data_IF_148113064878
#
_entry.id   IF_148113064878
#
_cell.length_a   1.000
_cell.length_b   1.000
_cell.length_c   1.000
_cell.angle_alpha   90.00
_cell.angle_beta   90.00
_cell.angle_gamma   90.00
#
_symmetry.space_group_name_H-M   'P 1'
#
loop_
_entity.id
_entity.type
_entity.pdbx_description
1 polymer ?
#
# COMPACT_ATOMS: atom_id res chain seq x y z
N UNK A 1 -6.80 -40.45 42.60
CA UNK A 1 -7.19 -39.25 41.34
C UNK A 1 -5.90 -39.26 40.26
N UNK A 2 -5.68 -40.28 39.77
CA UNK A 2 -4.77 -39.99 38.36
C UNK A 2 -5.61 -39.49 37.49
N UNK A 3 -4.75 -38.14 36.74
CA UNK A 3 -4.80 -36.87 36.21
C UNK A 3 -4.66 -38.02 34.71
N UNK A 4 -6.10 -38.80 33.76
CA UNK A 4 -5.43 -38.68 32.83
C UNK A 4 -4.86 -37.44 31.36
N UNK A 5 -3.85 -38.22 30.82
CA UNK A 5 -3.07 -37.13 29.75
C UNK A 5 -4.01 -37.22 28.78
N UNK A 6 -4.45 -35.25 28.49
CA UNK A 6 -5.14 -34.63 27.08
C UNK A 6 -4.26 -35.55 26.10
N UNK A 7 -4.77 -36.36 25.20
CA UNK A 7 -4.75 -37.27 24.05
C UNK A 7 -4.31 -35.55 22.99
N UNK A 8 -3.24 -35.46 22.66
CA UNK A 8 -3.06 -34.38 21.36
C UNK A 8 -3.56 -35.38 20.40
N UNK A 9 -4.88 -34.74 19.85
CA UNK A 9 -4.89 -34.70 18.72
C UNK A 9 -3.97 -34.38 17.27
N UNK A 10 -4.01 -35.08 16.90
CA UNK A 10 -2.94 -35.49 15.66
C UNK A 10 -3.22 -34.30 14.63
N UNK A 11 -2.51 -32.81 14.59
CA UNK A 11 -3.02 -32.50 13.33
C UNK A 11 -2.85 -32.53 12.27
N UNK A 12 -4.24 -32.61 11.41
CA UNK A 12 -4.41 -33.51 10.13
C UNK A 12 -2.91 -33.26 8.99
N UNK A 13 -2.55 -34.11 8.33
CA UNK A 13 -1.80 -33.65 7.57
C UNK A 13 -1.99 -32.29 6.65
N UNK A 14 -0.88 -31.09 6.14
CA UNK A 14 -1.88 -30.23 5.56
C UNK A 14 -1.82 -30.54 4.07
N UNK A 15 -3.11 -30.29 4.23
CA UNK A 15 -3.96 -30.56 2.47
C UNK A 15 -3.83 -29.14 1.66
N UNK A 16 -3.53 -28.98 0.59
CA UNK A 16 -3.35 -28.24 -0.10
C UNK A 16 -4.86 -27.71 -0.49
N UNK A 17 -4.61 -26.39 -0.05
CA UNK A 17 -6.03 -25.61 -0.54
C UNK A 17 -6.74 -25.73 -1.82
N UNK A 18 -6.18 -26.27 -2.46
CA UNK A 18 -6.64 -26.24 -3.99
C UNK A 18 -7.58 -27.72 -4.28
N UNK A 19 -6.80 -28.43 -3.60
CA UNK A 19 -7.20 -30.12 -3.83
C UNK A 19 -9.35 -29.23 -2.89
N UNK A 20 -8.70 -29.11 -1.93
CA UNK A 20 -9.56 -29.33 -0.78
C UNK A 20 -11.19 -28.10 -1.17
N UNK A 21 -10.87 -27.10 -1.50
CA UNK A 21 -12.01 -26.50 -2.68
C UNK A 21 -12.08 -27.32 -3.94
N UNK A 22 -11.50 -27.91 -4.34
CA UNK A 22 -11.84 -28.73 -5.98
C UNK A 22 -13.12 -29.79 -5.46
N UNK A 23 -12.35 -30.51 -3.65
CA UNK A 23 -13.48 -31.64 -3.76
C UNK A 23 -15.02 -30.90 -3.14
N UNK A 24 -14.87 -30.00 -2.29
CA UNK A 24 -16.07 -29.71 -1.55
C UNK A 24 -16.96 -28.69 -2.64
N UNK A 25 -16.16 -27.96 -3.88
CA UNK A 25 -17.41 -26.71 -4.29
C UNK A 25 -16.88 -27.15 -5.82
N UNK A 26 -16.11 -28.29 -6.35
CA UNK A 26 -16.41 -28.48 -7.68
C UNK A 26 -15.25 -27.66 -8.70
N UNK A 27 -14.90 -27.64 -9.71
CA UNK A 27 -14.22 -26.76 -10.33
C UNK A 27 -14.14 -25.69 -10.45
N UNK A 28 -13.38 -25.06 -10.20
CA UNK A 28 -12.90 -23.41 -9.55
C UNK A 28 -13.26 -22.58 -10.87
N UNK A 29 -14.02 -21.50 -10.68
CA UNK A 29 -13.67 -20.93 -11.65
C UNK A 29 -12.27 -20.16 -12.26
N UNK A 30 -12.11 -20.45 -13.47
CA UNK A 30 -11.04 -20.06 -13.95
C UNK A 30 -10.94 -18.31 -14.45
N UNK A 31 -9.22 -17.74 -13.62
CA UNK A 31 -9.23 -16.56 -14.32
C UNK A 31 -8.82 -16.02 -15.02
N UNK A 32 -10.33 -15.67 -16.50
CA UNK A 32 -10.36 -15.09 -17.36
C UNK A 32 -10.10 -13.85 -17.24
N UNK A 33 -9.25 -13.05 -17.98
CA UNK A 33 -8.66 -11.65 -17.71
C UNK A 33 -9.93 -10.86 -18.89
N UNK A 34 -10.79 -9.95 -17.92
CA UNK A 34 -11.81 -9.02 -19.32
C UNK A 34 -11.30 -8.28 -20.05
N UNK A 35 -11.72 -9.05 -21.24
CA UNK A 35 -11.15 -9.07 -22.77
C UNK A 35 -12.61 -8.21 -23.38
N UNK A 36 -12.54 -7.44 -23.75
CA UNK A 36 -13.29 -6.96 -24.89
C UNK A 36 -13.92 -7.80 -25.87
N UNK A 37 -14.94 -8.41 -26.39
CA UNK A 37 -15.43 -9.07 -26.99
C UNK A 37 -16.30 -8.38 -28.33
N UNK A 38 -16.07 -8.92 -29.29
CA UNK A 38 -17.02 -8.18 -30.55
C UNK A 38 -18.22 -9.22 -30.76
N UNK A 39 -19.39 -9.02 -31.24
CA UNK A 39 -20.31 -9.90 -31.65
C UNK A 39 -20.12 -9.97 -32.81
N UNK A 40 -19.74 -11.28 -33.33
CA UNK A 40 -20.15 -11.39 -35.39
C UNK A 40 -21.53 -11.22 -35.87
N UNK A 41 -21.72 -11.12 -37.71
CA UNK A 41 -22.59 -11.43 -37.97
C UNK A 41 -23.46 -12.92 -37.51
N UNK A 42 -22.46 -13.77 -37.48
CA UNK A 42 -22.96 -15.33 -37.02
C UNK A 42 -23.77 -15.74 -36.01
N UNK A 43 -23.59 -14.58 -35.24
CA UNK A 43 -24.15 -14.16 -33.58
C UNK A 43 -23.23 -15.24 -32.67
N UNK A 44 -21.75 -15.33 -33.16
CA UNK A 44 -20.84 -15.99 -32.06
C UNK A 44 -19.93 -14.50 -31.32
N UNK A 45 -19.39 -14.30 -30.38
CA UNK A 45 -18.86 -13.88 -29.43
C UNK A 45 -16.99 -13.83 -29.87
N UNK A 46 -16.46 -13.22 -30.32
CA UNK A 46 -14.68 -13.57 -30.58
C UNK A 46 -13.71 -12.32 -29.68
N UNK A 47 -12.67 -12.32 -29.15
CA UNK A 47 -12.14 -11.58 -28.46
C UNK A 47 -11.86 -10.46 -29.23
N UNK A 48 -11.44 -9.03 -29.21
CA UNK A 48 -11.01 -8.04 -30.24
C UNK A 48 -9.19 -8.55 -29.81
N UNK A 49 -8.79 -8.48 -28.97
CA UNK A 49 -7.27 -8.59 -28.09
C UNK A 49 -6.71 -9.65 -27.95
N UNK A 50 -5.74 -10.02 -28.11
CA UNK A 50 -4.53 -10.96 -27.75
C UNK A 50 -4.72 -11.05 -26.22
N UNK A 51 -5.23 -12.34 -25.71
CA UNK A 51 -5.40 -11.95 -24.19
C UNK A 51 -4.11 -11.87 -23.29
N UNK A 52 -3.06 -12.66 -24.09
CA UNK A 52 -1.36 -12.97 -24.16
C UNK A 52 -0.94 -10.96 -23.35
N UNK A 53 -0.93 -10.44 -24.84
CA UNK A 53 -0.55 -9.17 -25.01
C UNK A 53 -1.75 -8.13 -23.96
N UNK A 54 -2.27 -8.16 -23.63
CA UNK A 54 -3.47 -7.43 -22.82
C UNK A 54 -2.96 -7.57 -20.80
N UNK A 55 -2.51 -8.84 -20.90
CA UNK A 55 -2.01 -9.37 -19.64
C UNK A 55 -0.80 -8.48 -19.29
N UNK A 56 0.13 -8.41 -20.56
CA UNK A 56 1.79 -7.99 -20.51
C UNK A 56 1.40 -6.45 -20.39
N UNK A 57 0.64 -5.95 -20.92
CA UNK A 57 0.74 -4.25 -20.99
C UNK A 57 0.19 -4.02 -19.81
N UNK A 58 -1.10 -4.86 -19.48
CA UNK A 58 -1.24 -4.77 -17.54
C UNK A 58 -0.31 -4.80 -16.58
N UNK A 59 0.42 -5.78 -16.60
CA UNK A 59 1.35 -6.25 -15.95
C UNK A 59 2.88 -4.54 -15.81
N UNK A 60 2.76 -4.27 -16.90
CA UNK A 60 4.11 -3.19 -17.04
C UNK A 60 3.10 -1.61 -16.26
N UNK A 61 2.08 -1.67 -16.93
CA UNK A 61 1.10 -0.34 -16.21
C UNK A 61 1.48 -0.92 -14.58
N UNK A 62 1.28 -1.48 -14.28
CA UNK A 62 1.17 -2.40 -13.18
C UNK A 62 2.80 -2.16 -12.13
N UNK A 63 3.54 -1.97 -12.75
CA UNK A 63 5.13 -2.47 -12.53
C UNK A 63 5.28 -0.81 -12.46
N UNK A 64 4.90 0.01 -13.20
CA UNK A 64 5.06 1.14 -13.56
C UNK A 64 4.40 2.15 -12.28
N UNK A 65 3.56 1.74 -12.04
CA UNK A 65 2.31 2.47 -11.01
C UNK A 65 3.14 2.20 -9.62
N UNK A 66 3.36 1.03 -9.23
CA UNK A 66 4.20 0.56 -7.85
C UNK A 66 5.97 1.11 -7.59
N UNK A 67 6.56 1.68 -9.24
CA UNK A 67 7.59 2.09 -9.29
C UNK A 67 6.95 3.72 -8.42
N UNK A 68 6.01 4.67 -9.07
CA UNK A 68 5.26 5.85 -9.09
C UNK A 68 5.35 5.70 -7.32
N UNK A 69 4.26 4.57 -6.95
CA UNK A 69 3.79 5.09 -5.14
C UNK A 69 5.23 4.62 -4.45
N UNK A 70 6.23 3.89 -4.99
CA UNK A 70 7.67 3.39 -4.36
C UNK A 70 8.26 4.75 -4.08
N UNK A 71 8.67 5.88 -5.08
CA UNK A 71 9.02 7.22 -5.10
C UNK A 71 8.72 7.96 -4.06
N UNK A 72 7.23 8.22 -4.55
CA UNK A 72 6.33 8.60 -3.59
C UNK A 72 6.38 8.65 -1.82
N UNK A 73 6.55 7.42 -1.95
CA UNK A 73 6.71 6.88 -0.17
C UNK A 73 8.60 6.86 0.05
N UNK A 74 9.22 6.94 -0.48
CA UNK A 74 10.55 7.57 -0.71
C UNK A 74 10.37 9.16 0.21
N UNK A 75 9.24 9.64 -0.79
CA UNK A 75 9.04 11.47 -0.25
C UNK A 75 8.77 11.74 1.04
N UNK A 76 7.90 10.75 1.64
CA UNK A 76 7.44 10.66 2.92
C UNK A 76 8.34 10.13 3.87
N UNK A 77 9.17 9.52 3.62
CA UNK A 77 10.11 8.81 4.62
C UNK A 77 11.22 9.53 4.83
N UNK A 78 11.73 10.53 3.79
CA UNK A 78 12.17 11.87 4.02
C UNK A 78 11.76 12.54 4.65
N UNK A 79 10.62 12.85 4.71
CA UNK A 79 9.68 14.00 5.11
C UNK A 79 9.78 14.04 6.40
N UNK A 80 9.34 12.64 7.27
CA UNK A 80 8.94 11.94 7.93
C UNK A 80 10.91 12.05 9.17
N UNK A 81 11.34 12.21 8.68
CA UNK A 81 12.65 11.91 8.87
C UNK A 81 13.68 13.76 9.38
N UNK A 82 12.85 14.33 8.58
CA UNK A 82 12.89 16.02 9.50
C UNK A 82 11.93 16.63 10.15
N UNK A 83 10.79 15.97 10.30
CA UNK A 83 9.52 16.67 10.97
C UNK A 83 9.72 15.83 12.53
N UNK A 84 10.28 16.72 13.59
CA UNK A 84 10.13 16.67 14.91
C UNK A 84 9.47 15.87 15.99
N UNK A 85 8.20 16.49 15.62
CA UNK A 85 7.16 16.51 16.37
C UNK A 85 5.85 15.31 16.24
N UNK A 86 6.80 14.11 15.63
CA UNK A 86 6.21 12.97 15.07
C UNK A 86 6.57 11.89 16.39
N UNK A 87 5.23 11.04 16.89
CA UNK A 87 5.74 9.89 17.79
C UNK A 87 7.03 9.36 17.12
N UNK A 88 8.23 8.51 17.96
CA UNK A 88 8.95 7.94 17.67
C UNK A 88 8.31 6.62 17.57
N UNK A 89 7.77 5.83 18.77
CA UNK A 89 7.31 4.67 18.92
C UNK A 89 5.86 4.19 18.05
N UNK A 90 4.97 5.34 17.21
CA UNK A 90 4.20 4.86 16.39
C UNK A 90 4.85 5.28 14.86
N UNK A 91 3.97 4.03 14.13
CA UNK A 91 4.22 4.71 12.71
C UNK A 91 3.08 5.46 12.14
N UNK A 92 3.76 6.61 11.88
CA UNK A 92 2.65 7.73 11.91
C UNK A 92 2.08 7.50 9.98
N UNK A 93 0.55 8.51 10.32
CA UNK A 93 -0.31 8.17 8.96
C UNK A 93 -0.09 8.87 8.11
N UNK A 94 0.06 8.88 7.06
CA UNK A 94 0.44 9.74 6.01
C UNK A 94 -0.12 11.38 6.34
N UNK A 95 -1.14 11.32 6.62
CA UNK A 95 -1.63 12.76 7.77
C UNK A 95 -1.41 13.27 8.09
N UNK A 96 -1.25 12.32 8.87
CA UNK A 96 -0.26 12.92 10.50
C UNK A 96 0.77 13.73 9.97
N UNK A 97 2.35 13.05 8.94
CA UNK A 97 2.95 13.43 8.64
C UNK A 97 2.61 14.90 7.70
N UNK A 98 2.22 15.24 7.25
CA UNK A 98 1.18 16.53 6.47
C UNK A 98 1.21 17.16 7.39
N UNK A 99 0.47 17.11 8.41
CA UNK A 99 -0.41 18.12 9.00
C UNK A 99 1.27 18.40 10.37
N UNK A 100 1.76 17.88 10.69
CA UNK A 100 3.09 17.63 11.74
C UNK A 100 4.23 18.66 10.91
N UNK A 101 4.27 18.04 10.06
CA UNK A 101 5.28 18.86 8.58
C UNK A 101 4.87 20.69 8.33
N UNK A 102 3.60 20.81 8.19
CA UNK A 102 2.96 22.06 8.29
C UNK A 102 2.99 22.89 9.57
N UNK A 103 2.88 22.54 10.68
CA UNK A 103 2.91 22.92 12.06
C UNK A 103 4.36 23.52 12.01
N UNK A 104 5.44 22.51 12.06
CA UNK A 104 6.73 22.83 12.16
C UNK A 104 7.16 23.84 11.10
N UNK A 105 6.93 23.86 9.76
CA UNK A 105 7.44 25.11 9.35
C UNK A 105 6.62 26.49 9.95
N UNK A 106 5.06 26.41 9.95
CA UNK A 106 4.70 27.42 11.07
C UNK A 106 5.46 27.58 11.98
N UNK A 107 6.40 27.00 13.08
CA UNK A 107 6.95 27.16 14.08
C UNK A 107 8.21 27.54 13.89
N UNK A 108 9.06 27.09 13.02
CA UNK A 108 10.27 27.59 11.87
C UNK A 108 10.43 29.20 11.62
N UNK A 109 8.68 29.53 11.17
CA UNK A 109 8.59 31.13 10.62
C UNK A 109 8.26 31.92 12.12
N UNK A 110 7.87 31.38 12.98
CA UNK A 110 7.61 32.25 14.35
C UNK A 110 8.96 32.70 14.90
N UNK A 111 9.56 31.86 15.39
CA UNK A 111 11.23 31.92 15.74
C UNK A 111 12.41 32.73 14.58
N UNK A 112 11.85 32.90 13.61
CA UNK A 112 12.66 33.44 12.96
C UNK A 112 12.30 35.05 12.29
N UNK A 113 10.66 35.06 12.69
CA UNK A 113 10.03 36.63 13.04
C UNK A 113 10.58 37.03 14.05
N UNK A 114 10.39 36.37 15.66
CA UNK A 114 10.93 36.62 16.88
C UNK A 114 12.44 36.79 16.82
N UNK A 115 13.28 36.62 16.31
CA UNK A 115 14.75 36.68 16.36
C UNK A 115 14.94 38.03 15.24
N UNK A 116 14.49 38.09 14.70
CA UNK A 116 14.82 39.48 13.70
C UNK A 116 14.17 40.59 15.05
N UNK A 117 13.05 40.53 15.79
CA UNK A 117 12.54 41.71 16.49
C UNK A 117 13.63 41.78 17.70
N UNK A 118 14.17 40.38 17.92
CA UNK A 118 15.22 40.88 18.75
C UNK A 118 16.79 41.54 18.54
N UNK A 119 17.08 41.43 17.37
CA UNK A 119 18.47 41.74 16.67
C UNK A 119 18.14 43.16 16.60
N UNK A 120 16.99 43.77 16.03
CA UNK A 120 16.51 45.39 15.90
C UNK A 120 16.70 46.07 17.07
N UNK A 121 16.79 45.57 18.19
CA UNK A 121 16.79 46.45 19.46
C UNK A 121 18.46 45.99 19.97
N UNK A 122 19.06 45.09 19.66
CA UNK A 122 20.96 45.28 19.78
C UNK A 122 21.67 46.12 19.12
N UNK A 123 20.96 46.94 18.03
CA UNK A 123 21.49 47.78 17.13
C UNK A 123 21.49 49.19 17.15
N UNK A 124 20.79 49.54 18.31
CA UNK A 124 20.87 50.67 19.46
C UNK A 124 21.17 51.37 20.27
N UNK A 125 22.54 50.84 20.24
CA UNK A 125 23.84 50.98 21.64
C UNK A 125 25.11 51.13 20.90
#
# INVERSE_FOLDING_TARGET
>A
MVSSPLAMLATPRAEVLEEVLREQFGTRPQLAAISRMKRQPSGTYTSTEDLKEVLERRQVANAKERERIKNLNRGFSKLKAIVPLLPKDRKPNKVDILKTATEYIRLLREILEDTKDFEGLQTNC
#
